data_IF_806008270699
#
_entry.id   IF_806008270699
#
_cell.length_a   1.000
_cell.length_b   1.000
_cell.length_c   1.000
_cell.angle_alpha   90.00
_cell.angle_beta   90.00
_cell.angle_gamma   90.00
#
_symmetry.space_group_name_H-M   'P 1'
#
loop_
_entity.id
_entity.type
_entity.pdbx_description
1 polymer ?
#
# COMPACT_ATOMS: atom_id res chain seq x y z
N UNK A 1 16.48 10.63 -6.53
CA UNK A 1 15.52 9.69 -5.93
C UNK A 1 14.27 10.52 -5.44
N UNK A 2 12.67 9.88 -6.17
CA UNK A 2 11.48 10.62 -5.81
C UNK A 2 10.89 10.34 -5.09
N UNK A 3 10.33 10.84 -4.15
CA UNK A 3 9.52 10.04 -2.87
C UNK A 3 8.31 9.71 -3.69
N UNK A 4 8.05 9.58 -4.73
CA UNK A 4 6.86 9.56 -5.67
C UNK A 4 6.79 7.76 -5.95
N UNK A 5 8.16 7.30 -6.13
CA UNK A 5 7.96 5.83 -6.31
C UNK A 5 7.60 5.02 -4.72
N UNK A 6 7.91 5.04 -3.88
CA UNK A 6 7.52 4.19 -2.18
C UNK A 6 6.73 4.91 -1.96
N UNK A 7 6.51 6.03 -1.65
CA UNK A 7 5.10 6.29 -0.98
C UNK A 7 3.84 6.02 -1.59
N UNK A 8 3.97 5.77 -2.83
CA UNK A 8 3.20 5.39 -4.16
C UNK A 8 3.30 4.08 -3.94
N UNK A 9 3.85 2.88 -4.11
CA UNK A 9 4.16 1.85 -3.85
C UNK A 9 3.60 1.23 -2.18
N UNK A 10 3.54 2.22 -1.16
CA UNK A 10 2.85 2.16 0.14
C UNK A 10 0.99 2.26 -0.10
N UNK A 11 0.90 3.38 -0.95
CA UNK A 11 -0.43 3.56 -1.02
C UNK A 11 -1.02 2.71 -1.99
N UNK A 12 -0.76 2.04 -2.96
CA UNK A 12 -1.56 1.27 -3.72
C UNK A 12 -1.35 -0.58 -4.21
N UNK A 13 -1.56 -1.20 -3.66
CA UNK A 13 -2.09 -2.41 -3.74
C UNK A 13 -3.26 -2.88 -4.60
N UNK A 14 -3.35 -2.31 -5.69
CA UNK A 14 -4.08 -3.32 -6.91
C UNK A 14 -4.33 -4.51 -6.87
N UNK A 15 -5.47 -5.01 -6.45
CA UNK A 15 -5.13 -6.33 -6.46
C UNK A 15 -5.25 -6.97 -7.52
N UNK A 16 -4.46 -7.38 -8.19
CA UNK A 16 -4.33 -7.94 -9.91
C UNK A 16 -4.75 -9.61 -9.16
N UNK A 17 -6.76 -9.59 -9.44
CA UNK A 17 -6.51 -10.81 -9.47
C UNK A 17 -6.58 -11.60 -10.69
N UNK A 18 -5.21 -12.29 -10.62
CA UNK A 18 -4.69 -13.04 -11.94
C UNK A 18 -5.28 -14.34 -11.55
N UNK A 19 -6.22 -14.46 -12.49
CA UNK A 19 -7.00 -15.93 -12.49
C UNK A 19 -5.79 -16.41 -12.87
N UNK A 20 -5.84 -18.11 -12.79
CA UNK A 20 -4.54 -18.75 -13.34
C UNK A 20 -3.98 -18.91 -14.99
N UNK A 21 -3.65 -18.14 -14.93
CA UNK A 21 -3.13 -18.24 -16.65
C UNK A 21 -1.72 -19.53 -16.63
N UNK A 22 -2.03 -20.70 -16.84
CA UNK A 22 -1.17 -22.10 -17.81
C UNK A 22 -0.52 -21.10 -18.72
N UNK A 23 0.87 -20.88 -18.56
CA UNK A 23 1.67 -20.80 -19.32
C UNK A 23 2.27 -21.70 -19.77
N UNK A 24 2.09 -22.53 -21.14
CA UNK A 24 2.67 -23.19 -21.74
C UNK A 24 3.90 -23.01 -22.25
N UNK A 25 5.37 -23.76 -21.74
CA UNK A 25 6.32 -22.86 -22.31
C UNK A 25 6.85 -23.44 -23.47
N UNK A 26 6.94 -22.99 -24.63
CA UNK A 26 7.65 -22.84 -25.03
C UNK A 26 9.16 -22.41 -25.18
N UNK A 27 10.42 -23.55 -25.56
CA UNK A 27 11.65 -23.53 -25.33
C UNK A 27 12.27 -22.01 -26.36
N UNK A 28 13.34 -21.08 -25.71
CA UNK A 28 13.99 -20.11 -26.27
C UNK A 28 15.41 -20.88 -26.87
N UNK A 29 15.95 -20.28 -28.10
CA UNK A 29 17.33 -20.58 -28.62
C UNK A 29 18.54 -20.38 -27.51
N UNK A 30 19.38 -20.92 -27.50
CA UNK A 30 20.30 -20.61 -26.89
C UNK A 30 21.15 -19.62 -27.59
N UNK A 31 21.74 -18.82 -25.92
CA UNK A 31 22.13 -17.65 -26.17
C UNK A 31 23.73 -17.76 -24.82
N UNK A 32 24.40 -17.11 -25.28
CA UNK A 32 25.56 -16.90 -24.80
C UNK A 32 25.91 -16.95 -23.13
N UNK A 33 26.88 -17.37 -23.05
CA UNK A 33 27.43 -17.53 -21.23
C UNK A 33 27.18 -15.83 -20.78
N UNK A 34 26.24 -15.29 -19.85
CA UNK A 34 26.38 -14.53 -18.94
C UNK A 34 25.63 -14.37 -17.85
N UNK A 35 26.36 -14.21 -16.47
CA UNK A 35 25.65 -14.30 -14.77
C UNK A 35 24.82 -15.42 -15.03
N UNK A 36 24.47 -16.31 -13.86
CA UNK A 36 23.33 -17.54 -14.03
C UNK A 36 21.93 -16.39 -13.53
N UNK A 37 21.12 -16.61 -14.49
CA UNK A 37 19.62 -16.51 -14.24
C UNK A 37 19.81 -16.28 -13.12
N UNK A 38 19.48 -15.03 -12.18
CA UNK A 38 18.78 -14.69 -10.75
C UNK A 38 17.53 -16.24 -11.19
N UNK A 39 17.02 -16.65 -9.97
CA UNK A 39 15.88 -17.07 -9.81
C UNK A 39 15.05 -16.61 -9.54
N UNK A 40 13.84 -16.72 -10.11
CA UNK A 40 12.68 -15.84 -9.62
C UNK A 40 12.07 -16.04 -8.47
N UNK A 41 11.24 -15.29 -7.19
CA UNK A 41 10.85 -15.57 -6.77
C UNK A 41 9.46 -16.04 -6.61
N UNK A 42 9.50 -17.18 -5.51
CA UNK A 42 8.78 -17.93 -6.18
C UNK A 42 7.12 -17.04 -5.51
N UNK A 43 5.75 -17.94 -6.06
CA UNK A 43 4.51 -17.09 -6.27
C UNK A 43 4.30 -17.50 -4.56
N UNK A 44 3.02 -16.01 -4.35
CA UNK A 44 2.36 -16.32 -3.35
C UNK A 44 1.76 -17.46 -2.90
N UNK A 45 1.74 -17.93 -1.99
CA UNK A 45 1.23 -19.17 -1.21
C UNK A 45 -0.04 -18.72 -0.48
N UNK A 46 -1.05 -19.45 -0.88
CA UNK A 46 -2.53 -19.11 -0.34
C UNK A 46 -2.77 -20.04 1.43
N UNK A 47 -2.56 -19.06 2.31
CA UNK A 47 -2.14 -19.50 3.70
C UNK A 47 -3.48 -20.21 4.01
N UNK A 48 -3.20 -21.28 5.19
CA UNK A 48 -4.35 -22.10 5.22
C UNK A 48 -5.09 -21.24 6.93
N UNK A 49 -6.32 -20.91 6.96
CA UNK A 49 -6.53 -19.99 8.03
C UNK A 49 -6.57 -20.22 9.12
N UNK A 50 -6.80 -21.66 9.50
CA UNK A 50 -6.88 -22.36 10.67
C UNK A 50 -5.67 -21.95 11.26
N UNK A 51 -4.49 -22.18 10.77
CA UNK A 51 -2.94 -22.15 11.63
C UNK A 51 -2.35 -21.08 11.40
N UNK A 52 -2.89 -20.22 10.64
CA UNK A 52 -3.23 -18.94 10.94
C UNK A 52 -3.94 -17.94 12.05
N UNK A 53 -4.95 -18.58 11.89
CA UNK A 53 -5.80 -17.87 13.59
C UNK A 53 -5.08 -18.34 14.67
N UNK A 54 -4.74 -20.05 14.86
CA UNK A 54 -3.92 -20.46 15.89
C UNK A 54 -2.44 -19.72 16.50
N UNK A 55 -1.96 -18.55 15.30
CA UNK A 55 -0.37 -18.32 15.67
C UNK A 55 -1.11 -16.64 15.42
N UNK A 56 -2.04 -16.10 15.42
CA UNK A 56 -2.29 -14.70 14.91
C UNK A 56 -1.67 -13.75 16.15
N UNK A 57 -1.28 -13.43 15.95
CA UNK A 57 -0.17 -12.49 16.98
C UNK A 57 -0.94 -10.56 15.95
N UNK A 58 -0.67 -9.37 17.15
CA UNK A 58 -0.74 -8.55 16.98
C UNK A 58 0.41 -7.71 16.26
N UNK A 59 0.45 -7.06 14.95
CA UNK A 59 1.53 -6.53 14.46
C UNK A 59 0.75 -5.10 13.69
N UNK A 60 1.39 -4.05 13.27
CA UNK A 60 1.07 -2.52 12.78
C UNK A 60 0.73 -2.15 14.31
N UNK A 61 0.27 -1.09 14.12
CA UNK A 61 0.25 0.37 15.40
C UNK A 61 -1.16 0.14 15.16
N UNK A 62 -2.11 0.31 15.95
CA UNK A 62 -2.84 0.64 16.64
C UNK A 62 -3.18 2.09 18.22
N UNK A 63 -4.58 2.65 17.84
CA UNK A 63 -4.86 3.96 18.76
C UNK A 63 -6.22 3.46 18.96
N UNK A 64 -6.56 3.97 20.18
CA UNK A 64 -7.91 3.93 20.61
C UNK A 64 -7.96 5.64 20.34
N UNK A 65 -9.06 6.28 20.06
CA UNK A 65 -9.54 7.41 20.10
C UNK A 65 -11.13 7.89 20.82
N UNK A 66 -11.38 8.37 21.47
CA UNK A 66 -12.36 8.76 22.59
C UNK A 66 -12.78 10.43 22.19
N UNK A 67 -14.46 10.18 22.12
CA UNK A 67 -14.86 11.45 22.15
C UNK A 67 -15.83 11.38 22.36
N UNK A 68 -17.13 12.21 23.25
CA UNK A 68 -18.14 12.36 23.50
C UNK A 68 -18.69 11.04 23.80
N UNK A 69 -17.91 10.32 24.98
CA UNK A 69 -18.21 8.91 25.54
C UNK A 69 -18.49 7.78 24.04
N UNK A 70 -18.05 7.67 23.06
CA UNK A 70 -17.89 6.88 22.28
C UNK A 70 -16.08 6.54 21.96
N UNK A 71 -16.00 5.48 20.86
CA UNK A 71 -14.38 4.96 20.60
C UNK A 71 -14.52 5.01 19.77
N UNK A 72 -13.66 4.91 18.89
CA UNK A 72 -12.92 4.82 17.66
C UNK A 72 -11.50 4.35 17.63
N UNK A 73 -11.46 3.52 16.73
CA UNK A 73 -9.83 3.10 16.39
C UNK A 73 -9.28 3.25 15.14
N UNK A 74 -7.80 3.35 15.32
CA UNK A 74 -7.13 3.57 14.16
C UNK A 74 -5.67 2.38 14.21
N UNK A 75 -5.98 2.41 13.17
CA UNK A 75 -4.67 1.06 12.73
C UNK A 75 -4.48 1.57 11.47
N UNK A 76 -3.02 1.41 11.34
CA UNK A 76 -2.01 1.80 10.45
C UNK A 76 -1.55 0.39 9.71
N UNK A 77 -1.64 0.45 8.11
CA UNK A 77 -1.24 -0.72 7.37
C UNK A 77 -0.57 -0.59 6.61
N UNK A 78 -0.50 -1.81 5.99
CA UNK A 78 0.91 -2.06 4.89
C UNK A 78 0.31 -3.08 3.87
N UNK A 79 0.63 -2.30 2.44
CA UNK A 79 0.36 -2.93 1.34
C UNK A 79 0.42 -4.09 0.65
N UNK A 80 1.85 -4.91 1.41
CA UNK A 80 3.01 -5.44 1.38
C UNK A 80 3.24 -6.32 2.30
N UNK A 81 2.54 -7.73 2.33
CA UNK A 81 2.92 -8.10 3.93
C UNK A 81 3.40 -9.53 3.50
N UNK A 82 3.95 -9.89 5.03
CA UNK A 82 3.63 -11.70 4.75
C UNK A 82 2.50 -12.68 5.09
N UNK A 83 2.33 -13.57 4.25
CA UNK A 83 1.16 -14.56 4.97
C UNK A 83 0.61 -14.86 6.48
N UNK A 84 1.74 -14.63 6.83
CA UNK A 84 1.72 -14.64 8.52
C UNK A 84 1.20 -13.32 9.31
N UNK A 85 1.14 -12.15 8.58
CA UNK A 85 0.37 -11.01 9.52
C UNK A 85 -1.08 -10.87 8.84
N UNK A 86 -1.58 -12.00 7.57
CA UNK A 86 -3.00 -11.30 7.35
C UNK A 86 -3.96 -11.69 8.48
N UNK A 87 -3.75 -12.50 9.03
CA UNK A 87 -4.79 -12.63 10.15
C UNK A 87 -4.53 -12.06 11.43
N UNK A 88 -5.31 -10.94 12.27
CA UNK A 88 -5.15 -10.10 13.05
C UNK A 88 -5.03 -10.83 14.11
N UNK A 89 -3.86 -9.56 15.68
CA UNK A 89 -3.68 -11.07 16.69
C UNK A 89 -5.19 -10.29 17.47
N UNK A 90 -5.26 -10.97 18.40
CA UNK A 90 -6.27 -10.47 19.75
C UNK A 90 -6.58 -9.20 19.80
N UNK A 91 -5.80 -8.08 19.98
CA UNK A 91 -5.82 -6.50 20.08
C UNK A 91 -6.61 -6.06 18.78
N UNK A 92 -5.93 -6.32 18.01
CA UNK A 92 -6.52 -5.42 16.41
C UNK A 92 -8.05 -6.17 16.58
N UNK A 93 -8.08 -7.83 16.32
CA UNK A 93 -9.45 -8.38 16.19
C UNK A 93 -10.78 -7.75 17.01
N UNK A 94 -10.28 -7.79 18.41
CA UNK A 94 -11.03 -6.94 19.55
C UNK A 94 -11.52 -5.51 19.07
N UNK A 95 -10.53 -4.89 18.26
CA UNK A 95 -11.10 -3.53 18.45
C UNK A 95 -11.92 -3.70 16.80
N UNK A 96 -11.08 -4.32 15.51
CA UNK A 96 -12.64 -4.35 14.83
C UNK A 96 -13.86 -5.07 15.22
N UNK A 97 -13.92 -6.04 16.22
CA UNK A 97 -15.08 -6.60 16.49
C UNK A 97 -15.76 -5.55 17.18
N UNK A 98 -15.25 -4.43 18.23
CA UNK A 98 -15.71 -3.23 18.77
C UNK A 98 -16.51 -2.53 17.94
N UNK A 99 -16.15 -2.33 16.99
CA UNK A 99 -16.83 -1.10 16.00
C UNK A 99 -17.91 -1.94 14.64
N UNK A 100 -18.77 -0.72 14.01
CA UNK A 100 -19.86 -1.55 13.32
C UNK A 100 -19.46 -0.97 11.94
N UNK A 101 -18.14 0.06 11.68
CA UNK A 101 -18.26 -0.21 10.60
C UNK A 101 -16.92 0.10 10.03
N UNK A 102 -15.66 -0.63 9.15
CA UNK A 102 -14.57 -0.71 8.54
C UNK A 102 -14.06 0.85 7.76
N UNK A 103 -13.50 1.64 8.27
CA UNK A 103 -13.05 3.14 6.85
C UNK A 103 -12.04 2.43 6.51
N UNK A 104 -11.41 2.40 5.06
CA UNK A 104 -10.43 2.43 4.33
C UNK A 104 -10.27 3.05 3.37
N UNK A 105 -8.96 3.53 3.13
CA UNK A 105 -8.66 4.80 1.98
C UNK A 105 -9.86 4.31 0.63
N UNK A 106 -9.68 3.42 0.25
CA UNK A 106 -10.56 2.77 -1.10
C UNK A 106 -11.34 1.87 -0.47
N UNK A 107 -12.27 1.43 -0.72
CA UNK A 107 -12.90 0.41 -0.70
C UNK A 107 -13.02 -0.38 -2.25
N UNK A 108 -11.53 -1.66 -2.44
CA UNK A 108 -12.16 -2.13 -3.64
C UNK A 108 -12.33 -3.31 -3.27
N UNK A 109 -13.48 -3.89 -2.75
CA UNK A 109 -14.23 -4.75 -2.79
C UNK A 109 -15.68 -4.21 -3.84
N UNK A 110 -15.74 -2.71 -3.46
CA UNK A 110 -16.61 -2.58 -4.39
C UNK A 110 -16.51 -1.95 -5.87
N UNK A 111 -17.47 -3.19 -6.72
CA UNK A 111 -17.56 -3.19 -7.98
C UNK A 111 -17.64 -1.38 -9.11
N UNK A 112 -18.40 -0.50 -8.06
CA UNK A 112 -17.85 0.78 -8.70
C UNK A 112 -16.96 1.64 -9.12
N UNK A 113 -16.15 1.44 -8.11
CA UNK A 113 -15.10 1.59 -7.11
C UNK A 113 -14.06 0.98 -7.91
N UNK A 114 -13.59 -0.08 -7.83
CA UNK A 114 -12.86 -0.77 -9.17
C UNK A 114 -12.91 -0.36 -10.69
N UNK A 115 -14.50 -0.38 -10.75
CA UNK A 115 -13.80 0.34 -12.25
C UNK A 115 -14.45 1.73 -12.35
N UNK A 116 -14.67 2.59 -11.64
CA UNK A 116 -13.79 3.96 -11.72
C UNK A 116 -12.52 4.26 -11.57
N UNK A 117 -11.69 3.49 -10.48
CA UNK A 117 -10.19 3.46 -10.42
C UNK A 117 -9.64 2.73 -11.63
N UNK A 118 -10.12 1.74 -12.40
CA UNK A 118 -9.65 1.20 -13.90
C UNK A 118 -9.81 2.04 -14.67
N UNK A 119 -10.62 2.56 -15.04
CA UNK A 119 -11.13 3.81 -15.70
C UNK A 119 -9.96 4.95 -15.81
N UNK A 120 -9.43 5.13 -14.41
CA UNK A 120 -8.44 6.14 -14.46
C UNK A 120 -6.85 5.58 -14.46
N UNK A 121 -6.72 4.42 -13.89
CA UNK A 121 -5.45 3.73 -14.31
C UNK A 121 -4.82 2.86 -15.11
N UNK A 122 -5.76 2.64 -15.75
CA UNK A 122 -5.37 1.59 -16.87
C UNK A 122 -5.11 2.52 -18.26
N UNK A 123 -4.77 1.98 -19.01
CA UNK A 123 -4.61 2.82 -20.55
C UNK A 123 -5.68 2.67 -21.61
N UNK A 124 -5.87 3.98 -21.91
CA UNK A 124 -6.35 4.73 -23.00
C UNK A 124 -5.52 4.75 -24.38
N UNK A 125 -6.58 4.96 -25.27
CA UNK A 125 -5.56 5.83 -26.57
C UNK A 125 -5.13 6.86 -26.39
N UNK A 126 -5.58 7.39 -25.45
CA UNK A 126 -5.26 9.27 -24.87
C UNK A 126 -3.33 9.17 -24.06
N UNK A 127 -3.69 8.40 -23.44
CA UNK A 127 -2.73 7.84 -22.65
C UNK A 127 -1.26 7.91 -23.04
N UNK A 128 -0.49 9.21 -22.22
CA UNK A 128 0.43 9.31 -23.02
C UNK A 128 1.84 8.35 -22.99
N UNK A 129 2.43 8.11 -23.71
CA UNK A 129 3.36 6.97 -24.27
C UNK A 129 4.70 7.56 -24.06
N UNK A 130 5.73 6.92 -23.71
CA UNK A 130 6.88 6.63 -22.82
C UNK A 130 8.25 7.11 -24.03
N UNK A 131 8.99 7.89 -23.59
CA UNK A 131 10.36 7.97 -24.88
C UNK A 131 11.12 6.43 -24.98
N UNK A 132 11.25 5.98 -26.14
CA UNK A 132 11.74 4.82 -26.32
C UNK A 132 12.96 4.49 -25.40
N UNK A 133 13.41 5.52 -24.82
CA UNK A 133 14.94 4.80 -23.89
C UNK A 133 14.06 4.66 -22.45
N UNK A 134 12.82 5.28 -21.97
CA UNK A 134 12.34 4.74 -20.41
C UNK A 134 11.71 3.63 -20.75
N UNK A 135 11.03 3.33 -22.30
CA UNK A 135 10.35 1.91 -22.13
C UNK A 135 11.02 0.44 -22.06
N UNK A 136 12.36 0.86 -23.13
CA UNK A 136 13.31 -0.49 -22.68
C UNK A 136 13.85 -0.29 -21.53
N UNK A 137 14.18 0.86 -20.50
CA UNK A 137 14.26 0.35 -19.19
C UNK A 137 13.29 -0.23 -18.57
N UNK A 138 11.54 0.31 -18.60
CA UNK A 138 10.86 -0.39 -17.72
C UNK A 138 10.22 -1.84 -18.01
N UNK A 139 10.71 -2.20 -19.69
CA UNK A 139 11.02 -3.90 -20.31
C UNK A 139 11.74 -4.60 -19.17
N UNK A 140 13.21 -4.52 -19.41
CA UNK A 140 13.85 -4.68 -18.51
C UNK A 140 13.61 -4.86 -17.20
N UNK A 141 13.09 -3.98 -16.62
CA UNK A 141 13.03 -4.00 -14.84
C UNK A 141 11.61 -4.80 -14.62
N UNK A 142 10.73 -5.05 -15.46
CA UNK A 142 9.57 -6.02 -15.75
C UNK A 142 10.33 -7.59 -15.92
N UNK A 143 11.30 -7.63 -17.00
CA UNK A 143 12.18 -9.25 -16.90
C UNK A 143 12.86 -9.14 -15.84
N UNK A 144 13.69 -8.19 -15.37
CA UNK A 144 14.87 -8.25 -13.84
C UNK A 144 13.54 -8.97 -12.66
N UNK A 145 12.08 -8.34 -12.48
CA UNK A 145 11.13 -8.49 -11.44
C UNK A 145 10.29 -10.16 -12.03
N UNK A 146 10.77 -10.73 -13.44
CA UNK A 146 10.24 -11.93 -13.41
C UNK A 146 8.93 -11.91 -14.03
N UNK A 147 8.36 -10.53 -14.37
CA UNK A 147 6.83 -10.34 -14.86
C UNK A 147 6.83 -10.40 -16.08
N UNK A 148 6.24 -11.29 -16.91
CA UNK A 148 6.15 -10.89 -18.59
C UNK A 148 5.10 -9.61 -19.19
N UNK A 149 5.54 -8.92 -20.06
CA UNK A 149 5.18 -7.32 -19.79
C UNK A 149 3.62 -7.20 -20.44
N UNK A 150 3.42 -8.20 -21.05
CA UNK A 150 1.59 -8.78 -21.01
C UNK A 150 0.51 -8.23 -20.23
N UNK A 151 1.50 -9.07 -18.80
CA UNK A 151 0.73 -8.88 -18.05
C UNK A 151 0.63 -6.95 -16.81
N UNK A 152 1.56 -6.31 -17.36
CA UNK A 152 1.27 -5.01 -17.01
C UNK A 152 0.56 -4.13 -18.29
N UNK A 153 1.27 -4.67 -19.42
CA UNK A 153 0.35 -4.28 -20.54
C UNK A 153 -0.82 -2.80 -20.51
N UNK A 154 -2.16 -3.43 -19.86
CA UNK A 154 -3.33 -2.36 -20.08
C UNK A 154 -2.96 -1.75 -19.00
N UNK A 155 -1.94 -1.46 -18.21
CA UNK A 155 -1.85 -0.42 -17.62
C UNK A 155 -0.95 0.56 -17.78
N UNK A 156 -1.51 2.19 -17.55
CA UNK A 156 -0.16 3.56 -17.95
C UNK A 156 0.79 2.80 -17.32
N UNK A 157 1.86 3.70 -17.94
CA UNK A 157 3.35 3.16 -17.40
C UNK A 157 4.10 3.83 -16.24
N UNK A 158 2.97 4.48 -15.52
CA UNK A 158 3.16 5.18 -13.99
C UNK A 158 2.98 4.18 -13.08
N UNK A 159 1.95 3.44 -13.76
CA UNK A 159 1.22 2.50 -12.84
C UNK A 159 2.08 1.10 -12.66
N UNK A 160 2.54 0.58 -14.32
CA UNK A 160 3.46 -0.18 -14.59
C UNK A 160 4.62 -0.14 -13.25
N UNK A 161 5.30 0.87 -13.23
CA UNK A 161 6.43 1.45 -12.46
C UNK A 161 5.95 1.12 -11.13
N UNK A 162 5.17 1.35 -10.67
CA UNK A 162 4.56 1.35 -8.95
C UNK A 162 4.84 0.12 -8.84
N UNK A 163 3.64 -0.81 -9.81
CA UNK A 163 4.04 -2.15 -9.44
C UNK A 163 4.76 -2.85 -9.56
N UNK A 164 5.91 -2.41 -10.56
CA UNK A 164 7.01 -3.11 -10.22
C UNK A 164 8.14 -2.80 -8.57
N UNK A 165 8.17 -1.48 -8.66
CA UNK A 165 8.26 -1.45 -6.82
C UNK A 165 7.65 -2.05 -5.65
N UNK A 166 6.54 -2.35 -5.88
CA UNK A 166 5.89 -3.10 -5.20
C UNK A 166 6.07 -4.13 -4.76
N UNK A 167 6.38 -5.39 -6.49
CA UNK A 167 7.37 -6.38 -6.40
C UNK A 167 8.60 -6.47 -5.75
N UNK A 168 9.20 -5.57 -5.47
CA UNK A 168 10.84 -5.94 -5.15
C UNK A 168 10.96 -6.36 -3.68
N UNK A 169 9.24 -6.43 -2.92
CA UNK A 169 8.97 -6.98 -1.43
C UNK A 169 9.14 -8.81 -1.51
N UNK A 170 8.34 -9.32 -3.16
CA UNK A 170 8.68 -10.76 -3.04
C UNK A 170 9.84 -11.71 -2.69
N UNK A 171 11.03 -11.03 -2.79
CA UNK A 171 12.74 -11.25 -2.68
C UNK A 171 12.48 -11.41 -0.87
N UNK A 172 11.92 -10.75 -0.07
CA UNK A 172 12.04 -10.80 0.88
C UNK A 172 10.60 -11.43 1.98
N UNK A 173 9.52 -12.42 0.99
CA UNK A 173 8.53 -12.80 1.54
C UNK A 173 7.31 -11.93 1.90
N UNK A 174 7.55 -10.79 1.18
CA UNK A 174 6.55 -9.44 1.06
C UNK A 174 5.79 -9.44 -0.03
N UNK A 175 4.44 -10.05 -0.07
CA UNK A 175 3.43 -9.80 -1.24
C UNK A 175 2.35 -9.00 -1.21
N UNK A 176 1.92 -8.32 -2.26
CA UNK A 176 0.83 -7.16 -2.15
C UNK A 176 -0.37 -8.62 -1.89
N UNK A 177 -0.67 -9.29 -2.13
CA UNK A 177 -1.37 -10.55 -2.20
C UNK A 177 -1.98 -10.91 -1.12
N UNK A 178 -1.33 -10.55 0.02
CA UNK A 178 -1.28 -10.08 1.85
C UNK A 178 -1.38 -8.94 2.41
N UNK A 179 -1.62 -8.10 1.63
CA UNK A 179 -1.72 -6.60 2.08
C UNK A 179 -2.77 -6.43 2.86
N UNK A 180 -2.33 -5.66 4.61
CA UNK A 180 -3.29 -5.64 5.16
C UNK A 180 -4.72 -5.23 5.19
N UNK A 181 -4.89 -3.54 4.44
CA UNK A 181 -6.03 -3.54 3.97
C UNK A 181 -7.09 -4.46 2.94
N UNK A 182 -6.13 -5.20 2.06
CA UNK A 182 -7.12 -6.06 1.39
C UNK A 182 -7.79 -7.21 1.80
N UNK A 183 -7.01 -7.69 3.14
CA UNK A 183 -7.56 -8.93 4.08
C UNK A 183 -8.60 -8.18 5.20
N UNK A 184 -7.78 -7.01 5.22
CA UNK A 184 -8.92 -6.07 6.40
C UNK A 184 -10.47 -6.17 5.98
N UNK A 185 -10.47 -6.00 4.55
CA UNK A 185 -12.00 -5.24 3.43
C UNK A 185 -12.94 -7.26 3.52
N UNK A 186 -11.80 -7.91 3.31
CA UNK A 186 -12.56 -9.54 3.20
C UNK A 186 -12.96 -9.89 4.45
N UNK A 187 -12.34 -9.74 5.62
CA UNK A 187 -12.73 -10.01 6.96
C UNK A 187 -13.80 -9.25 7.42
N UNK A 188 -14.01 -7.71 6.95
CA UNK A 188 -15.22 -7.22 7.24
C UNK A 188 -17.00 -7.84 6.24
N UNK A 189 -16.53 -8.35 5.16
CA UNK A 189 -17.25 -8.78 4.53
C UNK A 189 -17.90 -10.16 5.33
N UNK A 190 -16.98 -11.12 5.75
CA UNK A 190 -17.36 -11.85 6.28
C UNK A 190 -17.68 -11.66 7.64
N UNK A 191 -17.77 -10.95 8.12
CA UNK A 191 -17.97 -10.47 9.47
C UNK A 191 -19.70 -9.67 9.10
N UNK A 192 -19.95 -9.09 8.40
CA UNK A 192 -20.93 -8.84 7.43
C UNK A 192 -20.98 -6.86 7.96
N UNK A 193 -19.68 -6.64 8.21
CA UNK A 193 -19.40 -5.13 8.62
C UNK A 193 -19.52 -4.02 7.44
N UNK A 194 -20.40 -2.98 7.48
CA UNK A 194 -19.97 -2.13 5.90
C UNK A 194 -18.62 -1.63 5.98
N UNK A 195 -18.52 -1.11 5.20
CA UNK A 195 -17.17 -0.68 4.69
C UNK A 195 -17.49 0.76 3.98
N UNK A 196 -16.77 2.18 4.54
CA UNK A 196 -16.62 3.13 3.90
C UNK A 196 -15.44 3.51 3.29
N UNK A 197 -15.27 4.04 2.48
CA UNK A 197 -13.91 5.05 1.67
C UNK A 197 -13.78 5.97 2.19
N UNK A 198 -12.59 6.44 2.75
CA UNK A 198 -12.08 7.81 2.80
C UNK A 198 -12.01 8.50 1.94
N UNK A 199 -11.20 8.04 0.80
CA UNK A 199 -11.16 8.66 -0.57
C UNK A 199 -12.11 8.13 -1.83
N UNK A 200 -11.76 8.79 -2.95
CA UNK A 200 -12.35 8.70 -4.00
C UNK A 200 -11.21 7.91 -5.36
N UNK A 201 -11.46 6.94 -6.15
CA UNK A 201 -10.84 6.45 -6.82
C UNK A 201 -9.99 7.42 -7.63
N UNK A 202 -10.86 8.73 -7.96
CA UNK A 202 -10.11 9.80 -8.71
C UNK A 202 -9.35 10.30 -7.92
N UNK A 203 -9.22 10.61 -7.02
CA UNK A 203 -8.03 11.33 -5.92
C UNK A 203 -7.20 10.58 -6.18
N UNK A 204 -7.21 9.38 -5.80
CA UNK A 204 -6.02 8.61 -5.48
C UNK A 204 -5.36 8.27 -6.92
N UNK A 205 -5.83 8.44 -7.82
CA UNK A 205 -5.35 7.87 -9.32
C UNK A 205 -4.73 9.50 -9.73
N UNK A 206 -5.22 10.72 -9.43
CA UNK A 206 -4.79 12.03 -9.76
C UNK A 206 -3.84 11.83 -8.97
N UNK A 207 -2.81 11.21 -7.87
CA UNK A 207 -1.61 11.41 -7.71
C UNK A 207 -0.75 10.26 -7.86
N UNK A 208 -1.14 8.94 -8.72
CA UNK A 208 0.21 8.70 -9.57
C UNK A 208 0.10 8.33 -11.06
N UNK A 209 -1.04 9.01 -11.95
CA UNK A 209 -0.65 9.02 -13.07
C UNK A 209 -1.41 10.44 -13.57
N UNK A 210 -0.38 11.76 -14.69
CA UNK A 210 -0.89 12.11 -15.41
C UNK A 210 -1.14 12.03 -16.58
N UNK A 211 -1.97 13.24 -17.37
CA UNK A 211 -2.05 13.12 -19.01
C UNK A 211 -1.03 13.96 -19.34
N UNK A 212 -0.18 14.37 -18.90
CA UNK A 212 1.22 15.21 -19.42
C UNK A 212 2.34 14.45 -20.04
N UNK A 213 2.46 14.29 -21.23
CA UNK A 213 3.78 13.28 -21.29
C UNK A 213 5.48 13.26 -20.63
N UNK A 214 5.77 14.72 -20.70
CA UNK A 214 6.53 14.83 -19.50
C UNK A 214 6.66 14.78 -18.14
N UNK A 215 5.36 14.59 -17.79
CA UNK A 215 4.83 14.39 -16.34
C UNK A 215 5.18 12.97 -16.00
N UNK A 216 4.64 12.40 -16.69
CA UNK A 216 4.64 10.98 -17.31
C UNK A 216 5.92 10.17 -17.04
N UNK A 217 6.54 10.53 -18.16
CA UNK A 217 8.07 10.04 -18.30
C UNK A 217 9.14 10.56 -17.23
N UNK A 218 8.99 11.36 -16.57
CA UNK A 218 9.95 12.33 -15.07
C UNK A 218 9.25 10.98 -13.95
N UNK A 219 7.52 11.13 -13.87
CA UNK A 219 7.69 10.02 -12.66
C UNK A 219 8.33 8.18 -13.23
N UNK A 220 7.94 8.01 -13.88
CA UNK A 220 8.35 6.73 -14.56
C UNK A 220 9.83 6.83 -14.22
N UNK A 221 10.41 7.73 -15.06
CA UNK A 221 12.43 7.87 -14.82
C UNK A 221 12.57 7.66 -13.72
N UNK A 222 12.07 7.98 -12.58
CA UNK A 222 12.13 8.12 -11.01
C UNK A 222 12.26 7.37 -10.39
N UNK A 223 11.01 6.25 -10.73
CA UNK A 223 11.03 5.07 -10.20
C UNK A 223 12.12 4.11 -10.86
N UNK A 224 12.54 4.10 -11.98
CA UNK A 224 13.09 3.37 -12.89
C UNK A 224 14.92 3.45 -12.17
N UNK A 225 14.85 4.70 -11.68
CA UNK A 225 16.45 5.28 -11.51
C UNK A 225 16.45 4.56 -10.15
N UNK A 226 15.59 4.98 -9.20
CA UNK A 226 15.43 4.05 -7.40
C UNK A 226 15.29 2.10 -7.64
N UNK A 227 14.66 1.56 -8.95
CA UNK A 227 14.96 0.51 -8.77
C UNK A 227 16.42 -0.50 -9.13
N UNK A 228 16.89 0.30 -10.12
CA UNK A 228 18.22 0.44 -10.17
C UNK A 228 19.13 0.78 -9.41
N UNK A 229 19.05 1.74 -8.63
CA UNK A 229 19.66 1.85 -7.13
C UNK A 229 20.10 1.08 -6.78
N UNK A 230 19.23 0.06 -5.79
CA UNK A 230 19.09 -1.01 -4.97
C UNK A 230 18.62 -0.50 -4.12
N UNK A 231 18.15 0.90 -3.64
CA UNK A 231 17.88 1.11 -2.11
C UNK A 231 16.63 0.53 -2.06
N UNK A 232 15.49 0.38 -2.94
CA UNK A 232 14.21 0.02 -2.32
C UNK A 232 13.73 -1.18 -1.44
N UNK A 233 14.53 -2.15 -2.05
CA UNK A 233 14.32 -3.61 -0.81
C UNK A 233 14.85 -3.28 0.76
N UNK A 234 15.88 -2.50 0.71
CA UNK A 234 16.79 -2.05 1.84
C UNK A 234 15.62 -1.20 2.88
N UNK A 235 14.59 -0.48 1.90
CA UNK A 235 13.67 0.80 2.58
C UNK A 235 12.57 -0.09 2.55
N UNK A 236 12.21 -0.86 1.96
CA UNK A 236 11.10 -1.63 2.29
C UNK A 236 10.92 -2.70 3.31
N UNK A 237 12.51 -3.01 2.97
CA UNK A 237 12.42 -3.73 4.58
C UNK A 237 12.47 -3.48 5.51
N UNK A 238 12.91 -2.55 6.22
CA UNK A 238 13.18 -1.63 7.14
C UNK A 238 11.30 -1.01 7.58
N UNK A 239 10.66 -0.33 7.00
CA UNK A 239 9.47 -0.22 7.10
C UNK A 239 8.64 -1.22 7.41
N UNK A 240 8.42 -2.52 6.62
CA UNK A 240 7.92 -3.84 6.94
C UNK A 240 8.18 -4.48 8.35
N UNK A 241 9.33 -4.17 8.53
CA UNK A 241 10.27 -4.49 9.79
C UNK A 241 8.94 -3.77 11.19
N UNK A 242 9.44 -2.35 10.71
CA UNK A 242 8.71 -1.57 11.84
C UNK A 242 7.52 -1.63 11.87
N UNK A 243 6.76 -1.85 10.63
CA UNK A 243 5.11 -2.25 10.98
C UNK A 243 5.15 -3.56 11.62
N UNK A 244 5.90 -4.45 11.66
CA UNK A 244 5.51 -5.60 12.11
C UNK A 244 5.79 -5.66 13.97
N UNK A 245 6.46 -4.67 14.34
CA UNK A 245 7.08 -4.52 15.55
C UNK A 245 6.36 -3.23 15.89
N UNK A 246 5.43 -2.68 15.46
CA UNK A 246 4.56 -1.56 15.62
C UNK A 246 5.59 -0.45 15.99
N UNK A 247 7.02 -0.46 15.86
CA UNK A 247 7.56 1.02 15.79
C UNK A 247 7.16 2.38 15.41
N UNK A 248 6.69 3.13 16.02
CA UNK A 248 6.19 4.47 15.49
C UNK A 248 7.08 5.32 15.62
N UNK A 249 7.83 5.29 16.39
CA UNK A 249 8.78 6.34 16.31
C UNK A 249 10.27 5.98 15.08
N UNK A 250 10.51 4.98 14.61
CA UNK A 250 10.95 4.80 13.47
C UNK A 250 10.40 5.41 12.05
N UNK A 251 8.77 4.43 11.91
CA UNK A 251 8.23 5.18 11.03
C UNK A 251 7.62 6.51 11.13
N UNK A 252 7.52 7.30 12.33
CA UNK A 252 7.91 8.72 12.51
C UNK A 252 8.77 9.44 11.83
N UNK A 253 10.17 9.23 12.01
CA UNK A 253 11.56 9.22 11.50
C UNK A 253 11.48 9.22 9.63
N UNK A 254 10.39 8.53 9.20
CA UNK A 254 11.03 7.71 7.94
C UNK A 254 11.94 8.80 6.96
N UNK A 255 10.75 10.09 6.64
CA UNK A 255 11.84 11.33 6.24
C UNK A 255 13.23 11.28 5.97
N UNK A 256 13.94 10.84 7.54
CA UNK A 256 15.43 11.01 7.56
C UNK A 256 16.01 10.10 7.50
N UNK A 257 15.51 8.56 6.79
CA UNK A 257 16.19 7.55 6.93
C UNK A 257 15.79 6.73 5.06
N UNK A 258 14.44 7.17 4.58
CA UNK A 258 14.17 6.61 3.36
C UNK A 258 14.73 7.21 2.57
N UNK A 259 15.54 7.94 2.10
CA UNK A 259 16.40 8.60 0.96
C UNK A 259 15.86 9.00 -0.36
N UNK A 260 14.18 9.09 0.27
CA UNK A 260 13.59 9.96 -0.48
C UNK A 260 12.78 11.25 -0.70
N UNK A 261 13.91 11.67 0.58
CA UNK A 261 13.36 13.15 0.86
C UNK A 261 14.51 14.35 0.83
N UNK A 262 15.66 13.86 -0.72
CA UNK A 262 16.80 14.50 0.09
C UNK A 262 16.94 15.89 -0.86
N UNK A 263 15.40 15.63 -1.92
CA UNK A 263 15.58 17.20 -3.13
C UNK A 263 13.94 17.54 -2.96
N UNK A 264 13.72 19.02 -3.47
CA UNK A 264 12.97 20.13 -3.05
C UNK A 264 11.62 19.06 -3.66
N UNK A 265 11.71 18.29 -5.02
CA UNK A 265 10.70 17.86 -5.91
C UNK A 265 10.27 16.64 -4.50
N UNK A 266 11.12 15.87 -4.20
CA UNK A 266 10.77 14.53 -3.17
C UNK A 266 9.65 14.92 -1.97
N UNK A 267 10.11 15.89 -1.55
CA UNK A 267 9.56 16.48 -0.19
C UNK A 267 8.34 16.89 -0.29
N UNK A 268 8.12 17.87 -1.83
CA UNK A 268 6.47 17.89 -2.27
C UNK A 268 6.24 16.84 -2.95
N UNK A 269 6.40 16.07 -3.22
CA UNK A 269 5.68 14.73 -3.82
C UNK A 269 5.35 13.91 -2.67
N UNK A 270 5.79 13.78 -1.42
CA UNK A 270 5.65 12.63 -0.02
C UNK A 270 4.39 14.06 0.45
N UNK A 271 4.53 14.97 0.88
CA UNK A 271 4.01 16.12 0.99
C UNK A 271 2.39 15.48 0.31
N UNK A 272 2.26 16.06 -0.67
CA UNK A 272 0.91 15.31 -1.37
C UNK A 272 0.36 14.15 -1.54
N UNK A 273 1.19 13.12 -1.28
CA UNK A 273 1.09 11.71 -1.21
C UNK A 273 0.37 11.64 0.22
N UNK A 274 0.87 12.12 1.48
CA UNK A 274 0.70 11.78 2.64
C UNK A 274 -0.23 13.09 3.44
N UNK A 275 0.96 14.28 3.43
CA UNK A 275 0.73 14.82 4.22
C UNK A 275 -0.62 15.49 3.88
N UNK A 276 -0.93 15.92 2.54
CA UNK A 276 -1.99 16.89 2.21
C UNK A 276 -3.48 16.06 2.19
N UNK A 277 -3.38 14.40 2.21
CA UNK A 277 -4.63 13.91 2.46
C UNK A 277 -5.13 13.26 3.82
N UNK A 278 -4.11 13.81 4.47
CA UNK A 278 -4.78 13.59 6.09
C UNK A 278 -5.97 14.06 6.55
N UNK A 279 -5.74 15.57 6.45
CA UNK A 279 -6.98 16.39 7.17
C UNK A 279 -8.29 16.30 6.62
N UNK A 280 -8.72 15.70 5.01
CA UNK A 280 -9.95 15.41 4.90
C UNK A 280 -10.06 14.18 4.87
N UNK A 281 -9.07 12.88 5.14
CA UNK A 281 -9.61 11.67 5.98
C UNK A 281 -10.02 12.11 7.68
N UNK A 282 -9.22 12.98 8.24
CA UNK A 282 -9.51 13.20 9.63
C UNK A 282 -11.26 13.91 9.60
N UNK A 283 -11.09 15.00 8.62
CA UNK A 283 -12.42 15.76 8.68
C UNK A 283 -13.49 14.89 8.47
N UNK A 284 -13.54 13.58 7.36
CA UNK A 284 -14.58 12.47 7.35
C UNK A 284 -14.88 11.64 8.45
N UNK A 285 -13.78 10.67 9.39
CA UNK A 285 -13.54 10.01 10.26
C UNK A 285 -14.52 10.91 11.19
N UNK A 286 -14.14 12.36 11.68
CA UNK A 286 -14.92 13.11 12.72
C UNK A 286 -16.39 13.43 12.06
N UNK A 287 -17.26 13.87 11.31
CA UNK A 287 -18.23 13.57 10.57
C UNK A 287 -18.97 12.05 10.75
N UNK A 288 -18.63 11.53 10.27
CA UNK A 288 -19.13 9.89 11.21
C UNK A 288 -19.22 9.24 12.02
N UNK A 289 -18.16 9.72 12.64
CA UNK A 289 -18.08 9.74 14.30
C UNK A 289 -19.71 10.07 15.02
N UNK A 290 -19.76 12.35 14.53
CA UNK A 290 -20.64 12.65 14.77
C UNK A 290 -22.08 11.82 14.53
N UNK A 291 -22.12 10.80 13.54
CA UNK A 291 -23.46 10.61 12.64
C UNK A 291 -23.50 9.38 13.89
N UNK A 292 -22.60 9.03 14.64
CA UNK A 292 -22.97 7.56 15.65
C UNK A 292 -22.25 6.27 15.35
N UNK A 293 -21.11 6.17 14.40
CA UNK A 293 -20.49 5.18 14.02
C UNK A 293 -19.55 4.93 15.00
N UNK A 294 -19.33 3.74 15.15
CA UNK A 294 -18.16 3.07 15.91
C UNK A 294 -17.12 2.36 14.48
N UNK A 295 -16.44 3.44 14.46
CA UNK A 295 -15.19 3.18 13.04
C UNK A 295 -14.03 2.39 13.73
N UNK A 296 -13.58 1.24 12.84
CA UNK A 296 -12.36 0.96 12.66
C UNK A 296 -11.91 1.72 11.46
N UNK A 297 -10.94 2.69 11.53
CA UNK A 297 -10.23 3.14 10.28
C UNK A 297 -8.76 2.82 10.48
N UNK A 298 -8.70 2.21 9.16
CA UNK A 298 -7.48 1.35 8.75
C UNK A 298 -6.86 2.22 7.63
N UNK A 299 -5.77 2.65 7.64
CA UNK A 299 -4.65 3.63 6.40
C UNK A 299 -3.68 3.13 6.80
N UNK A 300 -3.01 3.32 5.42
CA UNK A 300 -1.53 2.90 5.31
C UNK A 300 -0.83 3.92 6.30
N UNK A 301 0.24 2.93 7.32
CA UNK A 301 0.58 3.47 8.52
C UNK A 301 1.47 4.71 8.17
N UNK A 302 1.73 5.54 7.26
CA UNK A 302 2.77 6.79 7.19
C UNK A 302 1.80 7.59 7.50
N UNK A 303 -0.07 7.42 7.41
CA UNK A 303 -0.99 8.74 7.51
C UNK A 303 -1.14 8.71 9.15
N UNK A 304 -0.42 7.60 9.52
CA UNK A 304 -0.68 7.70 11.30
C UNK A 304 0.36 7.99 12.01
N UNK A 305 1.60 8.57 11.32
CA UNK A 305 2.70 9.31 12.30
C UNK A 305 3.16 10.21 12.13
N UNK A 306 3.64 10.91 12.92
CA UNK A 306 4.06 12.06 12.89
C UNK A 306 3.15 13.81 13.45
N UNK A 307 3.40 15.16 13.32
CA UNK A 307 2.74 15.96 13.40
C UNK A 307 1.40 15.67 12.40
N UNK A 308 1.58 15.37 11.33
CA UNK A 308 0.56 15.47 10.29
C UNK A 308 -0.56 14.07 10.23
N UNK A 309 -0.37 13.39 11.19
CA UNK A 309 -0.40 11.62 11.45
C UNK A 309 -1.91 11.92 11.96
N UNK A 310 -3.00 11.14 11.45
CA UNK A 310 -4.32 11.25 11.77
C UNK A 310 -4.79 10.99 13.46
N UNK A 311 -3.51 10.25 14.09
CA UNK A 311 -3.86 10.69 15.76
C UNK A 311 -3.25 11.75 16.31
N UNK A 312 -2.47 12.24 15.66
CA UNK A 312 -2.35 13.60 16.02
C UNK A 312 -3.32 14.84 15.32
N UNK A 313 -4.14 14.52 14.31
CA UNK A 313 -5.24 15.45 13.51
C UNK A 313 -6.73 15.18 14.35
N UNK A 314 -6.90 13.91 15.08
CA UNK A 314 -7.87 13.76 15.76
C UNK A 314 -7.63 14.45 17.07
N UNK A 315 -6.25 14.07 18.15
CA UNK A 315 -6.34 14.97 18.97
C UNK A 315 -6.80 16.46 18.93
N UNK A 316 -5.80 17.30 17.26
CA UNK A 316 -6.56 18.15 17.53
C UNK A 316 -7.99 18.76 17.33
N UNK A 317 -8.84 17.90 17.37
CA UNK A 317 -9.90 17.97 17.09
C UNK A 317 -10.93 17.71 17.69
N UNK A 318 -10.20 17.38 19.32
CA UNK A 318 -10.69 17.00 20.28
C UNK A 318 -10.90 15.52 21.18
N UNK A 319 -10.55 14.53 20.20
CA UNK A 319 -10.30 13.59 20.60
C UNK A 319 -9.39 13.17 21.27
N UNK A 320 -9.52 12.06 22.89
CA UNK A 320 -8.52 11.60 23.65
C UNK A 320 -8.35 10.36 22.95
N UNK A 321 -6.58 10.68 22.55
CA UNK A 321 -6.14 9.49 21.24
C UNK A 321 -4.45 8.48 22.65
N UNK A 322 -5.42 7.48 22.36
CA UNK A 322 -4.00 6.74 23.13
C UNK A 322 -3.62 5.57 22.27
N UNK A 323 -2.03 5.14 22.22
CA UNK A 323 -1.72 4.39 21.36
C UNK A 323 -1.51 2.68 22.21
N UNK A 324 -2.26 2.01 21.60
CA UNK A 324 -2.27 0.44 21.97
C UNK A 324 -1.08 0.28 22.27
N UNK A 325 -1.02 -0.56 23.49
CA UNK A 325 0.68 -1.53 23.41
C UNK A 325 0.24 -3.20 23.38
N UNK A 326 0.99 -3.38 22.86
CA UNK A 326 0.80 -5.34 22.19
C UNK A 326 1.54 -5.77 23.83
N UNK A 327 1.84 -5.41 24.28
CA UNK A 327 3.00 -5.94 25.45
C UNK A 327 2.44 -6.87 26.11
N UNK A 328 1.27 -7.20 26.61
CA UNK A 328 0.73 -8.12 27.70
C UNK A 328 0.28 -9.54 26.77
N UNK A 329 0.28 -9.85 25.76
CA UNK A 329 -0.26 -10.87 24.99
C UNK A 329 1.33 -12.46 24.41
N UNK A 330 1.62 -12.20 25.83
CA UNK A 330 2.51 -13.36 26.15
C UNK A 330 1.89 -14.67 26.80
#
# INVERSE_FOLDING_TARGET
>A
MTARGLAAALAFAVALAAGPVHATAAAPPARSASAAPRACPPAPVTPKQDELAAKATDHGPLWKATRDGRTLWLYGTIHVAKASWTTPGPHVMGALRASDTLALELDLTDPDMLLRLGKAILRSPESPTLPDALEKRLLASMAAACIAPATLAPMRAEMQAVTLEVMQGRGMGLYPEYGIDSNLAALAHAMHMPLRSLETPESQAALLVSDDPAETARAVGAVLDELEGGQAPAMLKRLAGDWERGDVDDMAAYASWCGCMDTPEQRADFHKLIVERNPLMADKIVQWHAEGKLLFVAVGTLHMVGPAGLPTLLKARGFQVERVSFADAR
#
